data_IF_473430202461
#
_entry.id   IF_473430202461
#
_cell.length_a   1.000
_cell.length_b   1.000
_cell.length_c   1.000
_cell.angle_alpha   90.00
_cell.angle_beta   90.00
_cell.angle_gamma   90.00
#
_symmetry.space_group_name_H-M   'P 1'
#
loop_
_entity.id
_entity.type
_entity.pdbx_description
1 polymer ?
#
# COMPACT_ATOMS: atom_id res chain seq x y z
N UNK A 1 15.57 28.75 -0.56
CA UNK A 1 15.41 27.44 -1.41
C UNK A 1 14.63 26.43 -0.32
N UNK A 2 13.16 25.54 -0.58
CA UNK A 2 13.21 24.88 0.57
C UNK A 2 14.01 23.36 0.53
N UNK A 3 14.34 22.96 1.96
CA UNK A 3 15.37 21.89 2.08
C UNK A 3 14.05 20.78 2.14
N UNK A 4 14.84 19.18 1.55
CA UNK A 4 14.19 18.10 1.62
C UNK A 4 14.32 17.67 2.67
N UNK A 5 13.52 16.46 3.17
CA UNK A 5 13.94 15.89 4.38
C UNK A 5 13.61 14.44 3.95
N UNK A 6 14.42 13.27 4.25
CA UNK A 6 14.18 12.12 4.24
C UNK A 6 12.59 11.84 5.29
N UNK A 7 11.51 11.17 4.35
CA UNK A 7 10.44 11.35 4.83
C UNK A 7 10.15 9.59 5.11
N UNK A 8 11.01 8.68 4.38
CA UNK A 8 11.01 7.48 4.13
C UNK A 8 12.02 6.20 3.68
N UNK A 9 12.29 5.36 3.58
CA UNK A 9 13.50 4.39 3.04
C UNK A 9 12.56 2.74 3.23
N UNK A 10 13.07 2.04 2.21
CA UNK A 10 12.81 1.08 1.13
C UNK A 10 13.85 0.14 0.66
N UNK A 11 13.51 -0.59 -0.23
CA UNK A 11 14.32 -1.31 -1.13
C UNK A 11 14.70 -0.91 -2.29
N UNK A 12 13.92 0.14 -2.73
CA UNK A 12 13.75 1.09 -4.03
C UNK A 12 14.46 2.22 -3.64
N UNK A 13 14.87 2.82 -2.23
CA UNK A 13 15.54 3.61 -2.31
C UNK A 13 14.92 4.49 -0.79
N UNK A 14 15.50 5.66 -1.24
CA UNK A 14 15.09 7.01 0.04
C UNK A 14 13.67 7.70 -0.66
N UNK A 15 12.63 8.26 0.36
CA UNK A 15 11.59 9.15 -0.06
C UNK A 15 12.02 10.44 0.84
N UNK A 16 11.74 11.48 0.20
CA UNK A 16 11.94 12.99 0.35
C UNK A 16 10.62 13.54 0.19
N UNK A 17 10.42 14.66 1.28
CA UNK A 17 9.67 15.58 1.00
C UNK A 17 9.91 16.68 1.57
N UNK A 18 9.63 17.75 1.13
CA UNK A 18 9.41 19.41 2.30
C UNK A 18 7.87 18.98 3.16
N UNK A 19 7.46 20.03 4.02
CA UNK A 19 6.54 19.99 4.79
C UNK A 19 5.16 19.52 3.92
N UNK A 20 4.95 20.45 2.54
CA UNK A 20 3.65 21.09 1.94
C UNK A 20 3.89 20.42 0.62
N UNK A 21 5.24 19.59 0.13
CA UNK A 21 5.72 19.53 -0.91
C UNK A 21 5.19 18.34 -1.78
N UNK A 22 5.35 17.95 -2.59
CA UNK A 22 5.69 16.52 -3.66
C UNK A 22 6.67 15.32 -2.82
N UNK A 23 6.24 14.07 -2.96
CA UNK A 23 7.62 13.00 -3.00
C UNK A 23 7.90 13.22 -3.51
N UNK A 24 9.29 12.62 -3.36
CA UNK A 24 10.78 12.51 -4.00
C UNK A 24 10.94 11.26 -3.78
N UNK A 25 10.63 9.99 -4.53
CA UNK A 25 11.35 8.21 -4.64
C UNK A 25 12.68 9.08 -5.69
N UNK A 26 13.67 8.16 -4.49
CA UNK A 26 15.06 8.50 -5.50
C UNK A 26 15.57 6.99 -5.46
N UNK A 27 16.05 6.51 -6.64
CA UNK A 27 16.97 5.23 -7.06
C UNK A 27 18.19 5.18 -6.36
N UNK A 28 18.04 5.09 -4.90
CA UNK A 28 19.26 5.15 -4.04
C UNK A 28 19.38 3.70 -3.18
N UNK A 29 18.76 2.82 -3.37
CA UNK A 29 18.28 1.33 -3.34
C UNK A 29 19.04 0.35 -3.67
N UNK A 30 18.38 -1.11 -3.65
CA UNK A 30 19.21 -2.22 -4.15
C UNK A 30 19.28 -2.01 -5.69
N UNK A 31 20.17 -2.46 -6.35
CA UNK A 31 20.21 -2.44 -7.53
C UNK A 31 19.72 -3.40 -8.26
N UNK A 32 18.52 -4.65 -7.80
CA UNK A 32 17.46 -5.70 -7.78
C UNK A 32 16.11 -4.88 -7.92
N UNK A 33 15.87 -3.77 -7.85
CA UNK A 33 14.41 -2.96 -7.67
C UNK A 33 14.59 -1.94 -8.97
N UNK A 34 14.19 -1.25 -9.83
CA UNK A 34 13.25 -1.03 -10.91
C UNK A 34 12.98 0.51 -10.29
N UNK A 35 13.30 1.58 -10.20
CA UNK A 35 12.19 2.92 -9.89
C UNK A 35 11.57 2.77 -11.42
N UNK A 36 12.16 2.84 -12.56
CA UNK A 36 11.65 2.90 -13.65
C UNK A 36 10.20 2.13 -13.91
N UNK A 37 10.39 0.61 -13.61
CA UNK A 37 9.11 -0.17 -13.70
C UNK A 37 8.17 0.36 -12.33
N UNK A 38 8.81 1.13 -11.25
CA UNK A 38 7.44 1.56 -10.47
C UNK A 38 6.93 2.47 -10.80
N UNK A 39 7.50 3.55 -11.69
CA UNK A 39 6.95 4.53 -12.47
C UNK A 39 5.92 3.98 -13.64
N UNK A 40 6.52 3.05 -14.45
CA UNK A 40 5.51 2.44 -15.32
C UNK A 40 3.96 2.18 -14.74
N UNK A 41 4.46 1.20 -13.61
CA UNK A 41 2.95 0.19 -12.87
C UNK A 41 2.55 1.49 -12.40
N UNK A 42 3.10 2.38 -11.68
CA UNK A 42 2.12 3.10 -10.95
C UNK A 42 1.03 4.06 -11.83
N UNK A 43 1.83 4.54 -13.44
CA UNK A 43 0.98 5.30 -14.15
C UNK A 43 -0.02 4.44 -14.62
N UNK A 44 0.55 2.36 -14.74
CA UNK A 44 -0.89 1.99 -15.38
C UNK A 44 -1.91 1.70 -14.75
N UNK A 45 -1.68 1.67 -13.14
CA UNK A 45 -2.62 1.09 -12.19
C UNK A 45 -3.45 2.74 -12.01
N UNK A 46 -3.03 3.66 -11.95
CA UNK A 46 -3.84 5.16 -12.09
C UNK A 46 -4.93 5.40 -13.26
N UNK A 47 -4.17 4.68 -14.67
CA UNK A 47 -5.00 4.80 -15.51
C UNK A 47 -6.46 3.78 -15.56
N UNK A 48 -5.92 2.37 -14.92
CA UNK A 48 -6.95 1.42 -14.37
C UNK A 48 -7.83 1.99 -13.56
N UNK A 49 -7.75 2.74 -11.98
CA UNK A 49 -8.45 3.24 -11.41
C UNK A 49 -9.63 4.09 -11.97
N UNK A 50 -9.04 4.78 -13.17
CA UNK A 50 -9.79 5.75 -13.54
C UNK A 50 -10.99 5.14 -14.83
N UNK A 51 -10.57 3.66 -15.34
CA UNK A 51 -11.08 2.67 -16.00
C UNK A 51 -12.32 1.94 -15.05
N UNK A 52 -12.19 1.88 -13.85
CA UNK A 52 -12.94 1.02 -13.09
C UNK A 52 -13.84 2.22 -12.57
N UNK A 53 -13.56 3.78 -12.35
CA UNK A 53 -14.43 4.26 -12.27
C UNK A 53 -15.66 4.60 -12.24
N UNK A 54 -15.43 4.30 -14.29
CA UNK A 54 -16.68 4.60 -15.53
C UNK A 54 -17.16 3.02 -15.27
N UNK A 55 -16.75 1.97 -14.89
CA UNK A 55 -17.68 0.76 -14.94
C UNK A 55 -18.59 0.65 -13.72
N UNK A 56 -17.66 0.82 -12.52
CA UNK A 56 -18.56 0.80 -11.53
C UNK A 56 -19.58 1.72 -10.90
N UNK A 57 -20.72 1.30 -10.70
CA UNK A 57 -21.91 2.12 -9.99
C UNK A 57 -21.56 3.11 -8.48
N UNK A 58 -20.53 2.36 -7.93
CA UNK A 58 -20.23 2.63 -6.51
C UNK A 58 -19.09 3.37 -6.87
N UNK A 59 -18.53 4.34 -5.93
CA UNK A 59 -17.66 4.88 -5.89
C UNK A 59 -16.44 3.77 -5.32
N UNK A 60 -15.12 3.92 -6.40
CA UNK A 60 -13.73 3.27 -6.05
C UNK A 60 -13.38 4.12 -4.79
N UNK A 61 -12.68 3.01 -3.76
CA UNK A 61 -12.52 3.50 -2.54
C UNK A 61 -11.08 3.47 -1.99
N UNK A 62 -9.93 2.65 -3.25
CA UNK A 62 -8.55 2.84 -2.67
C UNK A 62 -8.33 4.21 -3.25
N UNK A 63 -7.15 4.81 -2.39
CA UNK A 63 -6.27 6.13 -3.03
C UNK A 63 -4.93 5.61 -3.73
N UNK A 64 -4.27 6.40 -4.65
CA UNK A 64 -3.55 6.08 -5.21
C UNK A 64 -2.85 7.26 -5.27
N UNK A 65 -1.44 7.39 -5.17
CA UNK A 65 -0.99 9.37 -5.41
C UNK A 65 -0.47 8.91 -6.65
N UNK A 66 -1.12 10.68 -7.06
CA UNK A 66 -0.82 10.56 -8.21
C UNK A 66 0.87 10.71 -8.70
N UNK A 67 1.01 10.21 -9.50
CA UNK A 67 2.46 9.73 -10.45
C UNK A 67 2.93 10.92 -11.14
N UNK A 68 3.75 12.29 -11.16
CA UNK A 68 4.07 13.42 -11.86
C UNK A 68 4.72 13.20 -13.36
N UNK A 69 6.30 12.94 -12.16
CA UNK A 69 7.40 12.43 -13.25
C UNK A 69 8.42 11.68 -12.71
N UNK A 70 8.99 11.62 -13.97
CA UNK A 70 10.65 9.94 -13.93
C UNK A 70 11.56 11.52 -14.18
N UNK A 71 12.56 11.43 -13.46
CA UNK A 71 13.41 12.79 -13.42
C UNK A 71 14.83 11.83 -13.78
N UNK A 72 15.44 11.65 -14.79
CA UNK A 72 16.78 11.59 -14.70
C UNK A 72 17.80 11.89 -14.51
N UNK A 73 18.97 11.21 -14.33
CA UNK A 73 19.92 11.64 -13.96
C UNK A 73 21.14 13.05 -14.60
N UNK A 74 20.05 12.68 -16.31
CA UNK A 74 20.80 13.38 -17.12
C UNK A 74 19.95 15.08 -17.16
N UNK A 75 19.28 14.98 -16.65
CA UNK A 75 18.83 16.45 -16.58
C UNK A 75 19.02 17.38 -15.84
N UNK A 76 20.17 17.89 -16.87
CA UNK A 76 21.05 19.12 -16.01
C UNK A 76 19.99 20.26 -15.30
N UNK A 77 18.86 21.00 -15.76
CA UNK A 77 18.08 21.75 -15.84
C UNK A 77 17.41 21.41 -14.43
N UNK A 78 16.72 20.36 -14.49
CA UNK A 78 15.63 19.78 -12.88
C UNK A 78 17.13 19.59 -12.14
N UNK A 79 18.27 19.26 -12.25
CA UNK A 79 19.12 18.59 -10.84
C UNK A 79 19.99 20.29 -10.96
N UNK A 80 20.34 21.20 -11.46
CA UNK A 80 20.55 22.59 -11.69
C UNK A 80 19.46 23.50 -10.11
N UNK A 81 18.17 22.96 -10.03
CA UNK A 81 17.68 23.98 -9.70
C UNK A 81 17.61 23.36 -8.54
N UNK A 82 17.61 21.86 -8.00
CA UNK A 82 16.81 21.43 -7.09
C UNK A 82 17.93 20.72 -6.37
N UNK A 83 18.56 20.11 -7.03
CA UNK A 83 20.30 19.67 -5.90
C UNK A 83 20.68 19.91 -5.01
N UNK A 84 20.65 21.13 -4.83
CA UNK A 84 20.53 21.85 -3.78
C UNK A 84 19.76 22.10 -2.28
N UNK A 85 18.37 21.13 -3.02
CA UNK A 85 17.28 20.94 -1.85
C UNK A 85 17.47 20.03 -1.25
N UNK A 86 18.70 18.85 -1.81
CA UNK A 86 18.87 17.88 -0.78
C UNK A 86 20.18 18.40 0.10
N UNK A 87 20.49 17.21 1.51
CA UNK A 87 21.73 17.48 1.76
C UNK A 87 23.02 17.66 0.76
N UNK A 88 24.39 17.64 1.35
CA UNK A 88 25.35 18.34 1.09
C UNK A 88 25.52 16.31 0.85
N UNK A 89 26.23 16.03 -0.72
CA UNK A 89 27.05 14.80 -1.02
C UNK A 89 25.95 14.12 -1.90
N UNK A 90 24.55 14.44 -2.30
CA UNK A 90 23.95 13.75 -2.91
C UNK A 90 24.21 13.98 -4.57
N UNK A 91 23.99 13.37 -5.43
CA UNK A 91 24.47 13.69 -6.83
C UNK A 91 23.20 13.18 -7.54
N UNK A 92 22.76 13.71 -8.89
CA UNK A 92 21.80 13.55 -9.86
C UNK A 92 21.37 11.67 -9.52
N UNK A 93 20.68 11.12 -9.79
CA UNK A 93 20.61 9.82 -10.12
C UNK A 93 18.61 9.64 -10.89
N UNK A 94 17.87 8.13 -11.03
CA UNK A 94 16.08 8.25 -11.57
C UNK A 94 15.65 8.45 -10.26
N UNK A 95 14.39 9.53 -10.47
CA UNK A 95 13.57 9.92 -9.17
C UNK A 95 12.25 9.86 -9.73
N UNK A 96 11.39 9.68 -8.84
CA UNK A 96 9.84 9.81 -8.89
C UNK A 96 9.63 10.77 -8.50
N UNK A 97 8.83 11.92 -8.95
CA UNK A 97 8.28 12.60 -7.99
C UNK A 97 6.80 12.31 -8.52
N UNK A 98 5.92 12.33 -7.20
CA UNK A 98 4.48 12.19 -6.88
C UNK A 98 4.00 12.79 -5.92
N UNK A 99 2.55 12.62 -5.81
CA UNK A 99 2.03 12.93 -4.39
C UNK A 99 1.92 12.36 -3.46
N UNK A 100 2.38 13.30 -1.95
CA UNK A 100 3.26 12.96 -0.67
C UNK A 100 1.70 12.32 -0.08
N UNK A 101 2.04 11.20 -0.05
CA UNK A 101 0.50 10.83 1.63
C UNK A 101 0.76 11.28 2.45
N UNK A 102 -0.19 12.21 2.66
CA UNK A 102 -0.06 13.02 4.23
C UNK A 102 -0.06 11.84 4.85
N UNK A 103 0.92 12.28 6.52
CA UNK A 103 0.98 11.52 7.49
C UNK A 103 -0.49 12.05 8.52
N UNK A 104 -0.12 10.98 9.50
CA UNK A 104 -1.40 10.82 10.21
C UNK A 104 -1.01 11.87 11.29
N UNK A 105 -2.21 12.62 11.78
CA UNK A 105 -1.66 14.30 12.77
C UNK A 105 -1.71 13.67 13.87
N UNK A 106 -1.54 14.51 15.10
CA UNK A 106 -1.11 14.17 16.41
C UNK A 106 -1.99 13.19 16.83
N UNK A 107 -3.16 13.51 16.84
CA UNK A 107 -4.32 12.56 17.94
C UNK A 107 -4.12 11.76 17.30
N UNK A 108 -4.11 10.64 16.28
CA UNK A 108 -3.94 9.32 16.04
C UNK A 108 -1.89 8.68 16.21
N UNK A 109 -1.27 9.66 15.95
CA UNK A 109 0.38 9.24 16.74
C UNK A 109 0.16 9.36 18.18
N UNK A 110 -0.70 9.85 18.78
CA UNK A 110 -0.74 9.82 20.35
C UNK A 110 -1.16 8.40 21.10
N UNK A 111 -2.55 8.20 20.06
CA UNK A 111 -3.25 6.81 20.15
C UNK A 111 -2.26 5.73 20.28
N UNK A 112 -1.73 5.66 19.02
CA UNK A 112 -0.48 4.70 18.90
C UNK A 112 0.52 4.41 19.94
N UNK A 113 1.24 5.80 20.30
CA UNK A 113 2.42 5.89 20.67
C UNK A 113 1.47 5.42 22.00
N UNK A 114 0.79 5.80 22.81
CA UNK A 114 -0.19 5.14 24.07
C UNK A 114 -0.60 3.98 24.37
N UNK A 115 -1.07 3.15 22.86
CA UNK A 115 -1.30 1.63 22.99
C UNK A 115 -0.01 0.97 23.06
N UNK A 116 0.66 1.17 22.40
CA UNK A 116 1.94 0.73 21.59
C UNK A 116 3.24 1.08 21.66
N UNK A 117 3.45 1.71 22.40
CA UNK A 117 5.14 2.44 22.12
C UNK A 117 5.48 2.57 23.83
N UNK A 118 6.55 1.04 23.85
CA UNK A 118 7.65 0.71 25.09
C UNK A 118 7.34 1.92 25.86
N UNK A 119 7.13 2.03 27.14
CA UNK A 119 7.34 3.51 28.60
C UNK A 119 8.55 4.26 28.29
N UNK A 120 9.79 3.33 28.21
CA UNK A 120 10.97 4.34 28.16
C UNK A 120 10.87 4.84 27.40
N UNK A 121 10.45 4.79 25.51
CA UNK A 121 10.43 5.40 24.92
C UNK A 121 9.28 6.37 24.35
N UNK A 122 8.36 6.05 24.67
CA UNK A 122 7.20 7.50 24.40
C UNK A 122 7.67 8.54 24.39
N UNK A 123 8.36 9.55 25.21
CA UNK A 123 8.98 11.06 25.17
C UNK A 123 9.19 11.28 24.03
N UNK A 124 10.26 10.27 23.74
CA UNK A 124 11.49 10.29 22.68
C UNK A 124 11.00 10.20 21.45
N UNK A 125 9.80 9.47 21.15
CA UNK A 125 8.94 8.83 19.78
C UNK A 125 7.92 10.28 19.92
N UNK A 126 7.16 10.94 20.97
CA UNK A 126 6.87 12.00 20.98
C UNK A 126 6.95 13.24 20.61
N UNK A 127 8.35 13.40 20.57
CA UNK A 127 9.29 14.56 20.39
C UNK A 127 10.14 14.18 19.11
N UNK A 128 9.81 13.39 18.29
CA UNK A 128 10.68 12.85 17.18
C UNK A 128 10.28 13.34 16.01
N UNK A 129 11.00 14.13 15.38
CA UNK A 129 10.67 14.52 14.36
C UNK A 129 10.31 13.66 13.20
N UNK A 130 10.99 12.52 12.67
CA UNK A 130 11.19 11.37 11.65
C UNK A 130 9.31 10.95 11.99
N UNK A 131 9.10 10.39 12.97
CA UNK A 131 7.66 10.26 13.22
C UNK A 131 6.71 10.90 13.07
N UNK A 132 7.04 11.94 13.14
CA UNK A 132 5.37 13.01 12.03
C UNK A 132 5.39 12.75 10.98
N UNK A 133 6.13 11.54 10.13
CA UNK A 133 5.84 11.32 8.92
C UNK A 133 5.45 9.65 9.14
N UNK A 134 4.33 9.84 9.70
CA UNK A 134 3.02 8.71 10.44
C UNK A 134 2.63 7.99 9.41
N UNK A 135 2.63 6.59 8.61
CA UNK A 135 1.90 6.04 7.92
C UNK A 135 1.65 4.99 8.53
N UNK A 136 0.53 4.49 8.60
CA UNK A 136 0.30 3.05 9.30
C UNK A 136 0.12 1.84 8.49
N UNK A 137 1.08 1.01 8.34
CA UNK A 137 1.02 -0.22 7.25
C UNK A 137 0.00 -1.29 7.63
N UNK A 138 -1.05 -1.75 7.38
CA UNK A 138 -2.01 -2.35 7.39
C UNK A 138 -1.64 -3.82 7.26
N UNK A 139 -2.13 -4.80 8.03
CA UNK A 139 -2.25 -5.97 7.88
C UNK A 139 -3.09 -6.49 8.89
N UNK A 140 -4.27 -7.28 7.56
CA UNK A 140 -4.96 -7.83 7.97
C UNK A 140 -5.20 -9.37 8.26
N UNK A 141 -4.12 -10.02 7.08
CA UNK A 141 -3.28 -11.59 6.97
C UNK A 141 -2.52 -11.66 8.19
N UNK A 142 -2.64 -11.19 9.17
CA UNK A 142 -1.22 -11.35 9.97
C UNK A 142 -1.99 -10.73 11.95
N UNK A 143 -1.72 -11.76 12.58
CA UNK A 143 -1.46 -11.24 13.78
C UNK A 143 -0.32 -10.97 14.47
N UNK A 144 0.12 -10.62 15.67
CA UNK A 144 1.42 -10.55 16.22
C UNK A 144 1.97 -11.87 16.97
N UNK A 145 2.69 -12.71 17.01
CA UNK A 145 3.42 -13.91 17.24
C UNK A 145 3.80 -13.74 19.08
N UNK A 146 4.07 -12.27 19.46
CA UNK A 146 4.12 -12.21 20.41
C UNK A 146 3.22 -11.57 20.76
N UNK A 147 2.45 -12.89 22.33
CA UNK A 147 1.56 -11.96 23.43
C UNK A 147 2.09 -11.31 24.03
N UNK A 148 1.64 -10.15 24.56
CA UNK A 148 2.17 -9.19 25.84
C UNK A 148 2.69 -9.97 27.12
N UNK A 149 2.31 -11.65 27.36
CA UNK A 149 3.34 -12.29 28.30
C UNK A 149 4.23 -12.83 28.25
N UNK A 150 5.18 -12.46 26.82
CA UNK A 150 6.41 -12.85 26.63
C UNK A 150 7.52 -11.40 27.21
N UNK A 151 7.62 -11.81 28.02
CA UNK A 151 8.64 -10.11 28.63
C UNK A 151 10.15 -10.64 27.72
N UNK A 152 10.49 -11.19 26.76
CA UNK A 152 11.46 -10.59 25.76
C UNK A 152 10.65 -10.21 24.97
N UNK A 153 10.40 -8.46 25.31
CA UNK A 153 10.56 -7.81 24.44
C UNK A 153 11.97 -7.66 23.92
N UNK A 154 12.47 -7.80 22.65
CA UNK A 154 13.34 -7.74 22.01
C UNK A 154 13.98 -6.13 22.72
N UNK A 155 15.39 -6.44 22.75
CA UNK A 155 15.78 -4.98 23.50
C UNK A 155 16.68 -4.38 22.03
N UNK A 156 15.86 -4.80 20.64
CA UNK A 156 16.61 -4.10 20.02
C UNK A 156 14.99 -3.47 18.61
N UNK A 157 13.85 -3.99 18.73
CA UNK A 157 13.10 -3.35 18.24
C UNK A 157 12.78 -1.51 18.59
N UNK A 158 13.20 -1.02 16.97
CA UNK A 158 12.64 0.27 17.03
C UNK A 158 11.74 0.35 16.77
N UNK A 159 10.88 1.30 17.59
CA UNK A 159 9.71 1.56 17.43
C UNK A 159 9.84 3.07 16.79
N UNK A 160 8.92 3.40 15.74
CA UNK A 160 8.84 3.92 14.72
C UNK A 160 7.47 3.94 14.15
N UNK A 161 6.73 5.60 13.86
CA UNK A 161 6.00 5.62 13.32
C UNK A 161 6.07 5.79 11.88
N UNK A 162 6.91 6.32 11.46
CA UNK A 162 7.23 5.62 9.89
C UNK A 162 6.89 4.48 9.19
N UNK A 163 5.49 4.65 8.68
CA UNK A 163 5.23 2.83 8.14
C UNK A 163 4.97 1.83 8.95
N UNK A 164 4.52 2.34 10.54
CA UNK A 164 4.09 1.69 11.42
C UNK A 164 3.43 0.39 10.86
N UNK A 165 3.85 -1.13 11.06
CA UNK A 165 2.95 -2.14 11.33
C UNK A 165 1.99 -2.35 12.62
N UNK A 166 0.73 -1.86 11.68
CA UNK A 166 -0.77 -2.46 12.92
C UNK A 166 -1.38 -3.54 11.63
N UNK A 167 -1.39 -5.15 13.16
CA UNK A 167 -1.93 -6.25 13.18
C UNK A 167 -3.35 -5.95 13.14
N UNK A 168 -3.79 -7.16 13.02
CA UNK A 168 -5.20 -7.72 13.13
C UNK A 168 -5.53 -7.22 14.46
N UNK A 169 -4.79 -8.24 15.90
CA UNK A 169 -4.98 -7.75 17.02
C UNK A 169 -4.79 -6.83 17.67
N UNK A 170 -3.83 -5.69 16.77
CA UNK A 170 -4.04 -4.29 17.22
C UNK A 170 -4.92 -3.44 16.72
N UNK A 171 -5.63 -3.74 15.96
CA UNK A 171 -6.82 -3.65 15.43
C UNK A 171 -8.15 -3.30 16.57
N UNK A 172 -8.14 -4.82 17.21
CA UNK A 172 -9.18 -5.04 18.19
C UNK A 172 -8.60 -4.79 19.17
N UNK A 173 -7.43 -4.42 19.61
CA UNK A 173 -7.11 -3.94 20.62
C UNK A 173 -7.85 -2.14 20.56
N UNK A 174 -7.10 -1.71 19.71
CA UNK A 174 -7.76 -0.17 19.13
C UNK A 174 -9.44 -0.17 19.23
N UNK A 175 -9.91 -1.21 19.43
CA UNK A 175 -11.67 -1.33 19.21
C UNK A 175 -12.03 -0.91 18.00
N UNK A 176 -11.32 -1.06 17.08
CA UNK A 176 -11.80 -0.44 15.21
C UNK A 176 -13.49 -1.24 15.32
N UNK A 177 -13.79 -0.44 14.67
CA UNK A 177 -15.54 -0.84 14.42
C UNK A 177 -15.33 -2.12 13.02
N UNK A 178 -16.46 -3.29 13.24
CA UNK A 178 -15.89 -4.59 12.58
C UNK A 178 -16.42 -3.91 11.20
N UNK A 179 -17.53 -3.08 11.19
CA UNK A 179 -17.66 -2.76 10.05
C UNK A 179 -16.86 -2.15 8.86
N UNK A 180 -15.45 -1.60 9.72
CA UNK A 180 -14.49 -0.87 9.38
C UNK A 180 -13.32 -1.75 8.39
N UNK A 181 -13.07 -2.95 9.46
CA UNK A 181 -12.34 -4.33 9.40
C UNK A 181 -12.86 -4.83 8.01
N UNK A 182 -14.25 -4.68 8.00
CA UNK A 182 -14.91 -5.26 6.68
C UNK A 182 -14.82 -4.12 5.63
N UNK A 183 -14.93 -3.09 5.79
CA UNK A 183 -14.61 -2.00 4.48
C UNK A 183 -12.83 -2.16 4.26
N UNK A 184 -12.02 -2.17 5.00
CA UNK A 184 -10.55 -2.25 4.62
C UNK A 184 -10.44 -3.59 3.89
N UNK A 185 -11.00 -4.95 4.42
CA UNK A 185 -11.14 -5.93 3.23
C UNK A 185 -11.79 -5.57 1.87
N UNK A 186 -12.32 -5.06 1.98
CA UNK A 186 -12.99 -5.04 0.73
C UNK A 186 -12.26 -3.88 -0.12
N UNK A 187 -11.66 -2.96 -0.02
CA UNK A 187 -10.79 -1.98 -0.44
C UNK A 187 -9.62 -2.80 -0.94
N UNK A 188 -8.90 -3.89 -0.49
CA UNK A 188 -7.74 -4.11 -0.83
C UNK A 188 -8.27 -5.53 -2.11
N UNK A 189 -9.52 -5.95 -1.72
CA UNK A 189 -9.69 -6.53 -2.72
C UNK A 189 -10.23 -6.26 -4.02
N UNK A 190 -10.66 -4.61 -3.62
CA UNK A 190 -11.16 -3.54 -5.00
C UNK A 190 -9.87 -3.47 -5.90
N UNK A 191 -9.06 -2.92 -4.93
CA UNK A 191 -7.34 -2.75 -5.25
C UNK A 191 -7.13 -3.97 -6.04
N UNK A 192 -6.59 -4.94 -5.50
CA UNK A 192 -6.25 -6.00 -6.52
C UNK A 192 -6.96 -6.97 -7.77
N UNK A 193 -8.55 -6.43 -7.33
CA UNK A 193 -9.37 -7.19 -8.74
C UNK A 193 -9.20 -6.09 -9.87
N UNK A 194 -9.09 -4.97 -9.79
CA UNK A 194 -8.47 -3.76 -10.53
C UNK A 194 -7.25 -3.73 -11.29
N UNK A 195 -5.94 -4.34 -10.56
CA UNK A 195 -4.73 -4.93 -10.95
C UNK A 195 -4.59 -5.80 -11.45
N UNK A 196 -5.14 -6.64 -11.53
CA UNK A 196 -5.36 -8.34 -12.13
C UNK A 196 -6.37 -7.96 -13.56
N UNK A 197 -7.29 -7.43 -12.91
CA UNK A 197 -8.29 -7.62 -14.86
C UNK A 197 -8.11 -6.31 -15.55
N UNK A 198 -7.82 -5.38 -15.02
CA UNK A 198 -8.02 -3.75 -15.83
C UNK A 198 -6.33 -3.78 -15.95
N UNK A 199 -5.91 -3.61 -15.11
CA UNK A 199 -4.36 -3.19 -15.45
C UNK A 199 -3.71 -4.69 -15.79
N UNK A 200 -3.82 -5.78 -15.94
CA UNK A 200 -2.94 -7.17 -16.21
C UNK A 200 -2.36 -7.14 -15.67
N UNK A 201 -1.83 -6.91 -14.20
CA UNK A 201 -0.17 -7.28 -13.65
C UNK A 201 -0.37 -7.78 -12.50
N UNK A 202 0.44 -8.62 -11.69
CA UNK A 202 -0.19 -9.82 -10.59
C UNK A 202 0.22 -9.18 -9.65
N UNK A 203 0.49 -7.65 -9.17
CA UNK A 203 0.28 -7.43 -7.62
C UNK A 203 1.56 -7.53 -6.59
N UNK A 204 2.55 -7.71 -7.35
CA UNK A 204 3.68 -8.22 -6.49
C UNK A 204 4.10 -7.21 -5.64
N UNK A 205 4.52 -7.05 -5.00
CA UNK A 205 5.50 -6.20 -3.46
C UNK A 205 4.58 -5.05 -3.01
N UNK A 206 3.36 -4.80 -3.69
CA UNK A 206 2.50 -3.91 -3.34
C UNK A 206 2.14 -3.87 -1.99
N UNK A 207 2.16 -2.30 -1.84
CA UNK A 207 1.71 -2.12 0.10
C UNK A 207 0.43 -1.38 0.77
N UNK A 208 0.02 -1.69 1.62
CA UNK A 208 -1.64 -0.92 1.72
C UNK A 208 -1.10 -0.29 3.22
N UNK A 209 -1.66 1.17 3.11
CA UNK A 209 -1.24 1.96 4.34
C UNK A 209 -2.36 2.56 4.47
N UNK A 210 -2.92 3.29 5.37
CA UNK A 210 -3.72 4.15 6.14
C UNK A 210 -3.38 5.27 5.92
N UNK A 211 -3.60 6.54 6.07
CA UNK A 211 -3.64 8.08 5.93
C UNK A 211 -4.65 8.76 5.34
N UNK A 212 -4.73 9.92 6.25
CA UNK A 212 -5.36 10.80 5.98
C UNK A 212 -5.99 11.06 4.42
N UNK A 213 -7.14 11.01 4.23
CA UNK A 213 -7.85 10.77 2.68
C UNK A 213 -7.44 12.96 1.78
N UNK A 214 -7.51 12.69 0.66
CA UNK A 214 -7.99 13.59 0.14
C UNK A 214 -8.99 14.47 0.05
N UNK A 215 -9.60 15.65 0.02
CA UNK A 215 -11.22 16.17 0.70
C UNK A 215 -11.43 15.48 -0.70
N UNK A 216 -11.01 15.42 -1.41
CA UNK A 216 -12.28 15.24 -3.14
C UNK A 216 -12.25 13.79 -3.32
N UNK A 217 -11.59 13.14 -2.85
CA UNK A 217 -11.31 11.40 -4.29
C UNK A 217 -11.44 10.47 -3.31
N UNK A 218 -12.94 9.88 -2.71
CA UNK A 218 -13.29 8.48 -2.16
C UNK A 218 -14.00 8.48 -0.60
N UNK A 219 -15.19 7.41 -0.65
CA UNK A 219 -15.20 6.85 0.55
C UNK A 219 -14.09 6.60 1.68
N UNK A 220 -14.46 7.87 3.18
CA UNK A 220 -13.14 7.99 3.93
C UNK A 220 -14.22 6.78 5.09
N UNK A 221 -13.34 6.46 5.83
CA UNK A 221 -13.08 5.81 7.21
C UNK A 221 -13.15 6.96 8.59
N UNK A 222 -13.92 7.01 9.05
CA UNK A 222 -13.77 7.62 10.31
C UNK A 222 -13.61 7.22 12.34
N UNK A 223 -13.13 6.68 12.18
CA UNK A 223 -12.79 5.70 13.81
C UNK A 223 -11.97 6.25 14.67
N UNK A 224 -11.48 5.55 15.59
CA UNK A 224 -10.47 6.31 16.87
C UNK A 224 -8.59 6.78 16.04
N UNK A 225 -8.62 5.98 14.85
CA UNK A 225 -7.78 6.90 14.27
C UNK A 225 -8.44 8.11 13.60
N UNK A 226 -8.51 8.46 13.42
CA UNK A 226 -9.52 10.09 13.06
C UNK A 226 -9.87 9.78 11.30
N UNK A 227 -10.30 10.40 10.95
CA UNK A 227 -10.72 10.19 9.27
C UNK A 227 -9.66 10.21 8.53
N UNK A 228 -9.78 8.95 7.54
CA UNK A 228 -8.67 8.60 6.77
C UNK A 228 -9.59 7.62 5.79
N UNK A 229 -8.55 7.21 4.72
CA UNK A 229 -8.51 6.16 3.85
C UNK A 229 -7.31 4.80 3.70
N UNK A 230 -7.70 4.03 2.99
CA UNK A 230 -6.43 3.72 2.25
C UNK A 230 -5.60 3.57 1.11
N UNK A 231 -4.56 3.78 1.38
CA UNK A 231 -3.90 3.75 -0.17
C UNK A 231 -3.22 2.93 -0.43
N UNK A 232 -2.79 2.17 -1.53
CA UNK A 232 -1.68 1.61 -2.19
C UNK A 232 -0.66 1.84 -3.12
N UNK A 233 0.39 1.69 -2.66
CA UNK A 233 2.08 1.95 -3.29
C UNK A 233 3.09 1.12 -3.44
N UNK A 234 4.04 0.96 -3.88
CA UNK A 234 5.30 0.78 -4.04
C UNK A 234 4.96 -0.69 -5.39
N UNK A 235 5.07 -0.41 -6.81
CA UNK A 235 4.91 -1.07 -7.62
C UNK A 235 6.07 -1.16 -8.55
N UNK A 236 7.09 -1.15 -7.47
CA UNK A 236 8.17 -1.39 -8.39
C UNK A 236 8.62 -2.88 -9.33
N UNK A 237 7.63 -4.23 -8.61
CA UNK A 237 8.40 -5.50 -8.69
C UNK A 237 6.75 -6.14 -9.02
N UNK A 238 6.12 -5.11 -9.70
CA UNK A 238 4.76 -5.52 -10.38
C UNK A 238 5.03 -6.08 -11.66
N UNK A 239 4.55 -7.36 -12.14
CA UNK A 239 4.71 -7.64 -13.70
C UNK A 239 3.57 -7.85 -14.29
N UNK A 240 3.44 -7.82 -15.78
CA UNK A 240 2.92 -8.52 -17.00
C UNK A 240 2.13 -9.88 -16.06
N UNK A 241 0.56 -9.87 -15.96
CA UNK A 241 -0.16 -11.13 -15.51
C UNK A 241 -1.09 -11.44 -17.00
N UNK A 242 -0.86 -12.68 -17.71
CA UNK A 242 -1.55 -13.20 -18.62
C UNK A 242 -2.64 -13.27 -18.40
N UNK A 243 -3.46 -13.30 -19.67
CA UNK A 243 -5.13 -13.40 -19.17
C UNK A 243 -5.47 -15.57 -19.26
N UNK A 244 -4.48 -16.17 -18.11
CA UNK A 244 -4.86 -17.44 -18.78
C UNK A 244 -4.36 -17.76 -17.08
N UNK A 245 -4.44 -19.08 -17.18
CA UNK A 245 -4.01 -20.11 -16.06
C UNK A 245 -2.63 -19.78 -15.07
N UNK A 246 -2.00 -19.75 -16.21
CA UNK A 246 -0.13 -18.95 -15.36
C UNK A 246 -0.33 -17.77 -15.15
N UNK A 247 -1.29 -17.01 -15.93
CA UNK A 247 -1.15 -15.95 -14.85
C UNK A 247 -1.71 -15.57 -13.88
N UNK A 248 -3.12 -16.40 -13.60
CA UNK A 248 -3.31 -16.82 -12.22
C UNK A 248 -2.52 -17.28 -11.22
N UNK A 249 -1.94 -17.88 -11.64
CA UNK A 249 -0.71 -18.72 -11.27
C UNK A 249 0.42 -17.73 -10.74
N UNK A 250 0.73 -16.83 -11.37
CA UNK A 250 1.23 -15.53 -10.32
C UNK A 250 1.14 -14.32 -9.41
N UNK A 251 -0.39 -14.33 -10.15
CA UNK A 251 -0.89 -13.44 -9.10
C UNK A 251 -1.01 -14.00 -7.73
N UNK A 252 -1.78 -15.58 -7.26
CA UNK A 252 -1.47 -16.18 -6.34
C UNK A 252 -0.21 -16.32 -5.77
N UNK A 253 0.95 -16.44 -6.44
CA UNK A 253 2.32 -16.73 -5.83
C UNK A 253 2.45 -15.09 -5.41
N UNK A 254 2.16 -13.98 -6.30
CA UNK A 254 2.33 -12.70 -5.57
C UNK A 254 1.23 -12.60 -4.26
N UNK A 255 -0.08 -12.95 -3.81
CA UNK A 255 -0.82 -12.77 -3.00
C UNK A 255 -0.03 -13.44 -1.79
N UNK A 256 0.31 -14.97 -1.68
CA UNK A 256 1.18 -15.34 -0.86
C UNK A 256 2.58 -14.64 0.08
N UNK A 257 3.58 -14.65 -1.16
CA UNK A 257 4.76 -14.00 -1.28
C UNK A 257 5.02 -12.42 -0.79
N UNK A 258 3.50 -11.70 -1.06
CA UNK A 258 3.91 -10.60 -0.21
C UNK A 258 3.76 -10.99 1.01
N UNK A 259 4.09 -9.20 2.03
CA UNK A 259 3.74 -9.63 3.13
C UNK A 259 1.97 -9.27 4.04
N UNK A 260 1.65 -9.60 4.66
CA UNK A 260 0.32 -10.25 5.19
C UNK A 260 -0.41 -9.02 4.98
N UNK A 261 -0.70 -8.27 3.87
CA UNK A 261 -1.70 -7.28 4.15
C UNK A 261 -3.13 -7.92 4.02
N UNK A 262 -3.67 -8.44 3.13
CA UNK A 262 -4.72 -9.20 2.74
C UNK A 262 -4.88 -10.30 3.76
N UNK A 263 -6.65 -9.95 4.32
CA UNK A 263 -7.15 -11.06 5.00
C UNK A 263 -6.51 -12.68 4.18
N UNK A 264 -5.86 -13.59 5.25
CA UNK A 264 -5.98 -15.24 4.51
C UNK A 264 -7.03 -15.75 4.74
N UNK A 265 -7.53 -17.26 4.41
CA UNK A 265 -8.98 -17.65 3.96
C UNK A 265 -8.67 -18.28 5.62
N UNK A 266 -7.75 -18.21 6.52
CA UNK A 266 -8.71 -18.71 7.71
C UNK A 266 -8.76 -17.04 8.15
N UNK A 267 -8.82 -16.55 8.04
CA UNK A 267 -9.30 -14.96 8.66
C UNK A 267 -10.83 -14.99 8.59
N UNK A 268 -11.47 -14.03 9.99
CA UNK A 268 -12.94 -14.26 9.72
C UNK A 268 -13.40 -12.88 8.66
N UNK A 269 -11.96 -12.02 8.02
CA UNK A 269 -12.83 -11.48 7.00
C UNK A 269 -12.61 -11.42 5.30
N UNK A 270 -11.45 -13.09 5.15
CA UNK A 270 -11.87 -13.71 4.15
C UNK A 270 -12.78 -13.61 3.28
N UNK A 271 -14.18 -14.10 3.75
CA UNK A 271 -15.20 -14.54 3.25
C UNK A 271 -15.72 -12.92 2.27
N UNK A 272 -15.54 -11.29 3.11
CA UNK A 272 -16.28 -10.33 2.64
C UNK A 272 -14.76 -10.40 1.81
N UNK A 273 -13.58 -10.33 1.62
CA UNK A 273 -12.56 -9.95 0.68
C UNK A 273 -12.76 -10.83 -0.57
N UNK A 274 -13.22 -12.24 -0.64
CA UNK A 274 -13.94 -12.87 -1.32
C UNK A 274 -14.80 -12.91 -2.29
N UNK A 275 -15.82 -12.14 -1.39
CA UNK A 275 -16.88 -11.55 -2.34
C UNK A 275 -16.88 -10.82 -2.80
N UNK A 276 -16.24 -9.59 -2.65
CA UNK A 276 -15.57 -8.35 -3.17
C UNK A 276 -14.97 -8.46 -4.19
N UNK A 277 -13.90 -9.09 -3.90
CA UNK A 277 -12.77 -9.47 -5.44
C UNK A 277 -13.59 -10.18 -6.11
N UNK A 278 -14.58 -10.64 -6.21
CA UNK A 278 -15.05 -11.88 -7.76
C UNK A 278 -16.32 -10.69 -8.15
N UNK A 279 -17.29 -9.76 -7.11
CA UNK A 279 -17.65 -9.21 -7.40
C UNK A 279 -17.15 -8.07 -8.41
N UNK A 280 -16.13 -7.08 -7.91
CA UNK A 280 -15.20 -6.10 -8.57
C UNK A 280 -14.63 -6.65 -10.14
N UNK A 281 -14.21 -8.09 -9.77
CA UNK A 281 -13.94 -8.97 -10.94
C UNK A 281 -14.59 -9.25 -12.44
N UNK A 282 -16.16 -9.06 -11.40
CA UNK A 282 -16.62 -9.23 -12.77
C UNK A 282 -17.24 -7.53 -13.03
N UNK A 283 -17.77 -6.79 -12.51
CA UNK A 283 -17.51 -5.60 -12.96
C UNK A 283 -16.23 -4.74 -13.86
N UNK A 284 -15.15 -5.51 -13.70
CA UNK A 284 -14.24 -4.98 -14.38
C UNK A 284 -13.82 -5.51 -16.14
N UNK A 285 -14.69 -6.62 -16.43
CA UNK A 285 -15.23 -7.47 -17.21
C UNK A 285 -16.24 -6.89 -18.45
N UNK A 286 -17.09 -5.84 -17.69
CA UNK A 286 -17.89 -5.51 -18.31
C UNK A 286 -17.62 -5.33 -19.76
N UNK A 287 -16.35 -4.59 -20.08
CA UNK A 287 -15.83 -4.02 -21.33
C UNK A 287 -15.84 -5.12 -22.47
N UNK A 288 -15.12 -6.36 -22.34
CA UNK A 288 -14.89 -7.17 -22.55
C UNK A 288 -15.97 -7.70 -23.84
N UNK A 289 -15.84 -8.74 -24.62
CA UNK A 289 -17.01 -9.44 -25.29
C UNK A 289 -17.02 -10.31 -25.09
N UNK A 290 -18.41 -11.66 -25.03
CA UNK A 290 -18.52 -12.12 -24.27
C UNK A 290 -17.87 -13.42 -23.72
N UNK A 291 -17.26 -13.62 -24.80
CA UNK A 291 -16.39 -14.82 -24.97
C UNK A 291 -15.21 -14.78 -24.03
N UNK A 292 -14.32 -13.87 -24.23
CA UNK A 292 -13.38 -12.91 -22.97
C UNK A 292 -13.98 -12.80 -22.03
N UNK A 293 -15.04 -12.11 -21.84
CA UNK A 293 -15.84 -12.18 -20.07
C UNK A 293 -15.83 -13.83 -19.64
N UNK A 294 -16.48 -13.80 -19.90
CA UNK A 294 -16.68 -15.73 -19.47
C UNK A 294 -15.25 -16.45 -19.14
N UNK A 295 -14.25 -16.14 -20.01
CA UNK A 295 -13.17 -16.74 -19.40
C UNK A 295 -12.60 -16.30 -18.61
N UNK A 296 -12.13 -14.69 -18.31
CA UNK A 296 -11.75 -13.84 -17.12
C UNK A 296 -12.53 -14.27 -15.89
N UNK A 297 -13.80 -14.03 -16.27
CA UNK A 297 -14.43 -15.04 -14.48
C UNK A 297 -14.17 -16.06 -13.95
N UNK A 298 -14.19 -16.71 -15.36
CA UNK A 298 -13.49 -18.30 -14.71
C UNK A 298 -12.22 -18.08 -14.18
N UNK A 299 -11.15 -17.35 -14.67
CA UNK A 299 -9.89 -16.97 -14.31
C UNK A 299 -9.89 -16.37 -12.80
N UNK A 300 -11.09 -15.10 -12.99
CA UNK A 300 -10.80 -14.48 -11.45
C UNK A 300 -11.60 -15.18 -9.87
N UNK A 301 -12.15 -16.69 -10.52
CA UNK A 301 -12.96 -17.22 -9.77
C UNK A 301 -11.60 -18.52 -9.47
N UNK A 302 -11.03 -18.69 -10.47
CA UNK A 302 -9.53 -19.24 -9.83
C UNK A 302 -8.72 -19.25 -9.34
N UNK A 303 -8.32 -18.05 -9.42
CA UNK A 303 -7.40 -16.65 -8.41
C UNK A 303 -7.99 -17.34 -7.19
N UNK A 304 -8.92 -17.19 -6.97
CA UNK A 304 -9.40 -17.29 -5.12
C UNK A 304 -9.16 -19.07 -4.92
N UNK A 305 -10.35 -19.72 -5.76
CA UNK A 305 -9.81 -21.41 -5.47
C UNK A 305 -8.07 -21.44 -5.10
N UNK A 306 -7.30 -21.12 -5.69
CA UNK A 306 -6.00 -21.53 -5.68
C UNK A 306 -5.42 -21.03 -4.82
N UNK A 307 -5.77 -19.53 -4.46
CA UNK A 307 -5.48 -19.38 -2.69
C UNK A 307 -5.91 -19.62 -1.43
N UNK A 308 -7.13 -20.34 -1.86
CA UNK A 308 -7.54 -21.23 -0.76
C UNK A 308 -7.04 -21.97 -0.52
N UNK A 309 -6.64 -22.94 -1.95
CA UNK A 309 -6.01 -24.33 -1.70
C UNK A 309 -4.54 -24.35 -0.97
N UNK A 310 -3.80 -23.55 -1.56
CA UNK A 310 -2.27 -22.94 -1.58
C UNK A 310 -2.15 -22.74 -0.02
N UNK A 311 -2.92 -22.05 1.01
CA UNK A 311 -3.21 -22.12 2.82
C UNK A 311 -3.27 -23.37 3.43
N UNK A 312 -3.91 -24.17 2.95
CA UNK A 312 -4.03 -25.38 3.19
C UNK A 312 -2.75 -26.20 3.10
N UNK A 313 -1.96 -26.24 2.11
CA UNK A 313 -1.03 -27.13 2.05
C UNK A 313 0.50 -26.70 3.01
N UNK A 314 0.32 -25.42 2.87
CA UNK A 314 1.23 -24.41 3.56
C UNK A 314 1.42 -24.70 4.94
N UNK A 315 -0.09 -24.99 6.21
CA UNK A 315 -0.09 -25.09 7.32
C UNK A 315 0.33 -26.29 8.21
#
# INVERSE_FOLDING_TARGET
MIKLQTIGRGACGTVWASETGPAYKREDGNPARSLQNDFEMHNRVLKSRQTLMRLKSTQVQIQIPSCHNFIEPRNKEWWAANLERFPQGYTPCNMIEAQRIPPFGESARHLLIQAFCPDEIKQKIINSEPDRDCLIRLYLGRRRTHTRGSQTFSRFKAFSLRNYPLHEDQLEELAIPADDLHQYARMMAEALAMMHWIAGIDANDVEFVLAPCNDNDGGHIDNVLGRHSMWILDFDLCRDMTMDENGVGKAVKAFWRNDPFYPRPENSLWDTFREQYIHTSDECLELCDVHKREKRQFLSRLFIEQVEAWGKDSS
#
